data_IF_875787487487
#
_entry.id   IF_875787487487
#
_cell.length_a   1.000
_cell.length_b   1.000
_cell.length_c   1.000
_cell.angle_alpha   90.00
_cell.angle_beta   90.00
_cell.angle_gamma   90.00
#
_symmetry.space_group_name_H-M   'P 1'
#
loop_
_entity.id
_entity.type
_entity.pdbx_description
1 polymer ?
#
# COMPACT_ATOMS: atom_id res chain seq x y z
N UNK A 1 46.12 -28.19 26.06
CA UNK A 1 45.22 -29.24 25.10
C UNK A 1 43.97 -27.89 24.74
N UNK A 2 43.96 -27.87 23.11
CA UNK A 2 42.95 -26.88 22.53
C UNK A 2 41.68 -27.79 22.59
N UNK A 3 40.76 -26.99 23.09
CA UNK A 3 39.12 -27.69 22.39
C UNK A 3 39.01 -27.17 21.06
N UNK A 4 38.44 -29.17 20.46
CA UNK A 4 38.42 -28.68 19.14
C UNK A 4 36.86 -29.19 18.95
N UNK A 5 36.11 -28.26 19.15
CA UNK A 5 34.45 -28.09 18.20
C UNK A 5 33.96 -26.86 18.53
N UNK A 6 34.14 -25.64 17.69
CA UNK A 6 33.46 -24.50 17.40
C UNK A 6 33.30 -25.05 15.92
N UNK A 7 33.12 -25.54 15.44
CA UNK A 7 32.63 -25.57 14.08
C UNK A 7 31.86 -23.99 13.52
N UNK A 8 32.44 -23.35 13.09
CA UNK A 8 32.27 -22.06 12.14
C UNK A 8 31.08 -22.02 11.55
N UNK A 9 30.03 -22.10 11.49
CA UNK A 9 29.18 -22.30 10.39
C UNK A 9 29.64 -21.05 9.55
N UNK A 10 29.83 -21.16 8.07
CA UNK A 10 30.32 -20.27 7.23
C UNK A 10 29.21 -20.07 6.85
N UNK A 11 28.72 -19.13 7.72
CA UNK A 11 27.20 -18.94 6.77
C UNK A 11 26.72 -18.13 5.90
N UNK A 12 27.79 -17.61 5.22
CA UNK A 12 27.90 -17.56 3.61
C UNK A 12 27.87 -18.60 2.38
N UNK A 13 28.69 -19.42 3.10
CA UNK A 13 28.50 -20.72 2.44
C UNK A 13 27.26 -21.49 2.52
N UNK A 14 26.19 -21.26 3.35
CA UNK A 14 24.70 -21.64 3.69
C UNK A 14 23.67 -21.07 2.75
N UNK A 15 23.94 -19.57 2.28
CA UNK A 15 23.11 -18.78 1.93
C UNK A 15 23.28 -19.01 0.35
N UNK A 16 24.65 -19.13 0.11
CA UNK A 16 25.31 -19.18 -1.63
C UNK A 16 24.52 -20.86 -1.87
N UNK A 17 24.51 -22.02 -1.21
CA UNK A 17 24.24 -22.84 -1.30
C UNK A 17 22.27 -23.27 -0.87
N UNK A 18 21.48 -22.40 -0.60
CA UNK A 18 20.21 -22.18 -0.82
C UNK A 18 20.03 -21.18 -1.99
N UNK A 19 20.68 -20.23 -2.40
CA UNK A 19 20.44 -19.96 -3.43
C UNK A 19 20.43 -21.08 -4.96
N UNK A 20 21.87 -20.99 -4.57
CA UNK A 20 22.04 -22.01 -5.94
C UNK A 20 21.03 -23.55 -5.92
N UNK A 21 20.20 -23.83 -4.47
CA UNK A 21 19.49 -24.97 -4.87
C UNK A 21 18.22 -24.37 -5.23
N UNK A 22 17.88 -23.20 -5.14
CA UNK A 22 16.80 -22.17 -5.35
C UNK A 22 16.44 -21.69 -6.80
N UNK A 23 17.70 -21.30 -7.65
CA UNK A 23 17.69 -21.23 -8.37
C UNK A 23 18.10 -22.41 -9.64
N UNK A 24 18.16 -23.74 -9.54
CA UNK A 24 18.18 -25.35 -9.74
C UNK A 24 16.47 -25.86 -9.63
N UNK A 25 15.73 -24.97 -8.86
CA UNK A 25 14.06 -25.70 -8.66
C UNK A 25 14.58 -26.86 -7.77
N UNK A 26 15.13 -27.13 -7.18
CA UNK A 26 15.50 -28.06 -6.57
C UNK A 26 14.78 -28.19 -4.97
N UNK A 27 13.27 -28.42 -5.30
CA UNK A 27 12.11 -28.29 -3.76
C UNK A 27 12.72 -29.06 -2.84
N UNK A 28 13.08 -30.66 -3.02
CA UNK A 28 13.28 -31.37 -1.79
C UNK A 28 14.65 -31.17 -2.04
N UNK A 29 15.38 -30.51 -2.26
CA UNK A 29 16.53 -30.08 -1.55
C UNK A 29 16.52 -28.93 -0.45
N UNK A 30 16.02 -27.86 -1.28
CA UNK A 30 15.57 -26.63 -0.27
C UNK A 30 14.87 -27.11 0.82
N UNK A 31 14.15 -27.54 0.96
CA UNK A 31 13.26 -27.82 2.08
C UNK A 31 14.22 -29.01 3.19
N UNK A 32 14.94 -29.72 2.55
CA UNK A 32 15.98 -29.87 3.56
C UNK A 32 16.89 -28.40 4.34
N UNK A 33 17.92 -28.02 2.86
CA UNK A 33 18.15 -26.87 3.55
C UNK A 33 17.96 -25.26 4.51
N UNK A 34 16.73 -25.26 4.15
CA UNK A 34 15.09 -24.38 5.17
C UNK A 34 15.19 -24.96 6.47
N UNK A 35 14.85 -26.57 6.89
CA UNK A 35 14.72 -27.04 7.91
C UNK A 35 16.22 -27.22 8.77
N UNK A 36 17.33 -27.22 8.13
CA UNK A 36 18.46 -27.42 8.82
C UNK A 36 18.96 -26.30 9.27
N UNK A 37 18.59 -24.83 8.57
CA UNK A 37 19.41 -23.77 9.13
C UNK A 37 18.39 -23.34 10.27
N UNK A 38 17.05 -23.27 10.28
CA UNK A 38 16.05 -22.66 11.46
C UNK A 38 16.48 -22.18 12.23
N UNK A 39 17.44 -22.43 13.10
CA UNK A 39 17.96 -21.85 14.34
C UNK A 39 18.08 -20.25 13.59
N UNK A 40 18.85 -20.08 12.67
CA UNK A 40 19.21 -18.55 12.27
C UNK A 40 18.55 -17.71 12.10
N UNK A 41 17.16 -17.50 11.95
CA UNK A 41 16.19 -16.63 11.09
C UNK A 41 15.31 -17.29 9.84
N UNK A 42 14.79 -17.47 9.37
CA UNK A 42 13.99 -18.24 7.97
C UNK A 42 15.07 -17.91 7.16
N UNK A 43 15.42 -19.20 6.89
CA UNK A 43 16.39 -19.59 5.23
C UNK A 43 15.70 -18.90 4.11
N UNK A 44 14.42 -19.05 4.22
CA UNK A 44 13.64 -18.69 2.78
C UNK A 44 14.35 -16.56 2.70
N UNK A 45 14.83 -16.73 3.82
CA UNK A 45 15.11 -14.86 3.68
C UNK A 45 16.32 -14.53 3.82
N UNK A 46 17.25 -15.32 3.26
CA UNK A 46 18.51 -15.11 3.33
C UNK A 46 18.79 -14.15 2.26
N UNK A 47 19.63 -13.34 2.21
CA UNK A 47 20.36 -12.67 1.23
C UNK A 47 21.52 -12.83 0.89
N UNK A 48 22.07 -13.06 -1.13
CA UNK A 48 23.48 -12.82 -1.00
C UNK A 48 23.74 -11.30 -1.21
N UNK A 49 25.36 -11.53 -0.03
CA UNK A 49 25.60 -10.12 0.15
C UNK A 49 26.22 -9.39 -0.94
N UNK A 50 26.17 -10.27 -2.18
CA UNK A 50 26.59 -9.39 -3.57
C UNK A 50 25.67 -8.75 -4.12
N UNK A 51 24.89 -9.70 -4.64
CA UNK A 51 23.35 -9.07 -5.28
C UNK A 51 22.14 -8.20 -4.50
N UNK A 52 22.13 -9.01 -3.32
CA UNK A 52 20.76 -8.55 -2.51
C UNK A 52 19.63 -10.31 -2.43
N UNK A 53 20.14 -10.80 -3.59
CA UNK A 53 18.81 -11.88 -4.00
C UNK A 53 18.94 -12.43 -2.59
N UNK A 54 17.38 -13.04 -2.50
CA UNK A 54 16.67 -13.50 -1.69
C UNK A 54 16.66 -15.24 -2.58
N UNK A 55 16.64 -16.25 -1.80
CA UNK A 55 16.06 -17.41 -2.87
C UNK A 55 14.98 -17.16 -3.70
N UNK A 56 13.87 -16.10 -3.75
CA UNK A 56 12.96 -15.98 -4.31
C UNK A 56 13.47 -14.95 -5.93
N UNK A 57 13.83 -14.60 -5.15
CA UNK A 57 14.77 -13.42 -6.78
C UNK A 57 16.00 -14.55 -7.56
N UNK A 58 17.03 -15.51 -6.99
CA UNK A 58 17.06 -16.46 -7.61
C UNK A 58 16.41 -17.54 -8.40
N UNK A 59 15.63 -17.86 -7.74
CA UNK A 59 14.41 -18.87 -7.99
C UNK A 59 13.43 -18.08 -9.81
N UNK A 60 13.57 -16.99 -9.80
CA UNK A 60 12.78 -15.91 -10.56
C UNK A 60 13.87 -15.76 -11.88
N UNK A 61 14.98 -15.32 -11.41
CA UNK A 61 16.02 -15.16 -12.78
C UNK A 61 16.81 -16.32 -12.92
N UNK A 62 16.52 -17.24 -12.95
CA UNK A 62 16.62 -18.52 -13.28
C UNK A 62 15.71 -18.93 -14.51
N UNK A 63 14.67 -18.74 -14.30
CA UNK A 63 13.55 -18.39 -15.39
C UNK A 63 14.00 -17.09 -16.94
N UNK A 64 14.51 -16.49 -16.59
CA UNK A 64 15.25 -16.08 -17.91
C UNK A 64 15.28 -16.91 -19.63
N UNK A 65 14.71 -16.05 -20.06
CA UNK A 65 14.73 -17.02 -21.49
C UNK A 65 16.11 -16.51 -22.31
N UNK A 66 16.93 -17.60 -22.45
CA UNK A 66 18.08 -17.64 -22.94
C UNK A 66 18.20 -16.93 -24.49
N UNK A 67 17.08 -16.44 -25.15
CA UNK A 67 16.77 -16.07 -26.74
C UNK A 67 17.50 -14.75 -26.95
N UNK A 68 17.93 -13.52 -25.60
CA UNK A 68 18.68 -13.05 -25.86
C UNK A 68 20.21 -12.70 -26.50
N UNK A 69 20.87 -14.14 -25.70
CA UNK A 69 21.93 -14.17 -26.73
C UNK A 69 22.57 -14.48 -27.71
N UNK A 70 21.11 -15.38 -28.41
CA UNK A 70 21.32 -15.96 -29.61
C UNK A 70 21.26 -14.97 -30.79
N UNK A 71 21.25 -13.90 -30.92
CA UNK A 71 21.54 -12.95 -32.01
C UNK A 71 22.79 -13.59 -33.47
N UNK A 72 23.30 -14.84 -33.05
CA UNK A 72 23.97 -15.25 -33.69
C UNK A 72 24.66 -16.64 -34.65
N UNK A 73 23.29 -17.92 -34.23
CA UNK A 73 23.58 -18.98 -34.93
C UNK A 73 22.41 -19.62 -35.52
N UNK A 74 21.73 -20.10 -36.41
CA UNK A 74 20.57 -21.33 -36.28
C UNK A 74 19.96 -21.70 -35.96
N UNK A 75 18.41 -21.14 -36.52
CA UNK A 75 17.12 -21.46 -36.58
C UNK A 75 17.33 -22.93 -37.29
N UNK A 76 16.66 -24.00 -36.50
CA UNK A 76 16.64 -25.10 -36.38
C UNK A 76 16.09 -26.12 -35.03
N UNK A 77 15.56 -25.50 -34.02
CA UNK A 77 15.25 -26.66 -32.91
C UNK A 77 14.20 -25.54 -31.77
N UNK A 78 13.29 -24.86 -32.54
CA UNK A 78 12.44 -23.70 -32.21
C UNK A 78 11.38 -24.43 -31.25
N UNK A 79 10.76 -25.79 -31.76
CA UNK A 79 9.77 -26.49 -30.93
C UNK A 79 10.26 -27.43 -29.62
N UNK A 80 11.18 -27.78 -29.74
CA UNK A 80 12.22 -28.49 -28.41
C UNK A 80 12.91 -27.22 -27.25
N UNK A 81 13.13 -26.08 -27.97
CA UNK A 81 13.90 -25.07 -26.83
C UNK A 81 12.49 -24.51 -25.95
N UNK A 82 11.29 -24.43 -26.84
CA UNK A 82 10.25 -23.88 -26.26
C UNK A 82 9.78 -24.48 -25.32
N UNK A 83 9.53 -25.80 -25.48
CA UNK A 83 8.95 -26.49 -24.53
C UNK A 83 10.11 -27.21 -23.05
N UNK A 84 11.40 -27.06 -23.28
CA UNK A 84 12.28 -26.89 -21.99
C UNK A 84 11.91 -25.43 -21.13
N UNK A 85 12.02 -24.51 -22.01
CA UNK A 85 12.01 -23.18 -21.27
C UNK A 85 10.57 -23.10 -20.61
N UNK A 86 9.16 -23.51 -21.29
CA UNK A 86 8.42 -24.00 -20.11
C UNK A 86 8.29 -24.70 -19.37
N UNK A 87 9.28 -25.74 -19.12
CA UNK A 87 8.97 -27.04 -18.19
C UNK A 87 10.26 -26.02 -16.82
N UNK A 88 11.36 -24.85 -17.36
CA UNK A 88 11.79 -24.08 -16.64
C UNK A 88 10.81 -23.12 -15.79
N UNK A 89 10.15 -22.68 -16.50
CA UNK A 89 8.89 -21.94 -15.85
C UNK A 89 8.34 -22.46 -14.99
N UNK A 90 7.55 -23.38 -15.08
CA UNK A 90 6.66 -24.22 -14.47
C UNK A 90 7.32 -24.97 -13.20
N UNK A 91 8.66 -25.25 -12.76
CA UNK A 91 9.52 -25.41 -12.09
C UNK A 91 9.87 -24.06 -11.15
N UNK A 92 10.14 -23.37 -11.92
CA UNK A 92 10.35 -21.74 -11.51
C UNK A 92 9.21 -21.22 -10.44
N UNK A 93 7.92 -21.60 -11.33
CA UNK A 93 6.41 -21.13 -10.43
C UNK A 93 5.92 -21.80 -8.95
N UNK A 94 6.66 -23.40 -9.61
CA UNK A 94 6.53 -24.25 -8.19
C UNK A 94 7.20 -24.01 -7.22
N UNK A 95 8.74 -23.74 -7.32
CA UNK A 95 9.40 -23.05 -6.33
C UNK A 95 9.17 -21.87 -5.69
N UNK A 96 9.39 -20.85 -6.60
CA UNK A 96 8.05 -19.70 -5.72
C UNK A 96 6.96 -20.18 -5.01
N UNK A 97 5.99 -20.60 -5.18
CA UNK A 97 4.93 -21.27 -4.14
C UNK A 97 5.45 -21.84 -3.18
N UNK A 98 6.36 -22.40 -2.86
CA UNK A 98 6.89 -23.54 -1.81
C UNK A 98 7.69 -22.46 -1.32
N UNK A 99 8.25 -21.18 -1.84
CA UNK A 99 8.91 -20.34 -1.34
C UNK A 99 8.30 -19.66 -0.11
N UNK A 100 6.92 -19.09 -0.93
CA UNK A 100 6.27 -18.30 0.26
C UNK A 100 5.07 -19.33 0.50
N UNK A 101 5.26 -20.04 0.45
CA UNK A 101 4.37 -20.96 2.37
C UNK A 101 5.89 -21.15 3.31
N UNK A 102 6.85 -20.75 2.82
CA UNK A 102 8.15 -21.18 3.79
C UNK A 102 8.36 -19.98 4.23
N UNK A 103 7.65 -19.14 4.23
CA UNK A 103 7.67 -17.46 4.47
C UNK A 103 8.43 -16.29 3.64
N UNK A 104 8.89 -17.02 3.07
CA UNK A 104 9.68 -15.63 1.61
C UNK A 104 8.92 -14.45 1.76
N UNK A 105 9.19 -13.68 1.66
CA UNK A 105 8.96 -12.07 1.23
C UNK A 105 9.12 -11.59 0.47
N UNK A 106 7.61 -11.06 0.07
CA UNK A 106 7.79 -11.09 -1.85
C UNK A 106 7.84 -9.60 -2.24
N UNK A 107 7.76 -8.60 -1.17
CA UNK A 107 8.26 -7.52 -1.47
C UNK A 107 10.28 -7.34 -0.88
N UNK A 108 10.36 -8.05 -1.02
CA UNK A 108 11.79 -7.98 -0.15
C UNK A 108 12.81 -6.99 -1.34
N UNK A 109 13.90 -6.38 -1.25
CA UNK A 109 14.36 -5.86 -1.64
C UNK A 109 16.14 -6.19 -2.33
N UNK A 110 16.68 -6.14 -3.61
CA UNK A 110 17.44 -6.74 -4.10
C UNK A 110 18.77 -5.43 -4.06
N UNK A 111 19.71 -5.78 -4.55
CA UNK A 111 21.09 -4.49 -4.55
C UNK A 111 20.75 -3.38 -5.46
N UNK A 112 19.56 -3.88 -6.61
CA UNK A 112 19.18 -2.60 -7.44
C UNK A 112 17.71 -2.38 -7.42
N UNK A 113 17.13 -2.37 -6.22
CA UNK A 113 15.61 -2.34 -5.36
C UNK A 113 14.66 -2.52 -6.41
N UNK A 114 14.65 -3.62 -6.61
CA UNK A 114 13.90 -4.74 -7.19
C UNK A 114 14.00 -5.88 -6.11
N UNK A 115 12.10 -6.10 -6.56
CA UNK A 115 11.85 -7.05 -5.91
C UNK A 115 11.37 -8.55 -6.26
N UNK A 116 11.07 -9.57 -5.91
CA UNK A 116 10.94 -10.32 -6.85
C UNK A 116 9.94 -10.36 -7.66
N UNK A 117 8.92 -9.86 -7.41
CA UNK A 117 7.35 -9.07 -8.51
C UNK A 117 8.12 -8.73 -9.60
N UNK A 118 9.11 -7.32 -9.34
CA UNK A 118 10.06 -6.59 -10.49
C UNK A 118 10.65 -7.27 -11.47
N UNK A 119 11.45 -7.92 -10.94
CA UNK A 119 12.14 -9.01 -11.63
C UNK A 119 11.42 -10.03 -12.51
N UNK A 120 10.33 -10.23 -12.11
CA UNK A 120 9.04 -11.53 -13.01
C UNK A 120 8.47 -10.59 -14.34
N UNK A 121 8.54 -9.44 -13.51
CA UNK A 121 7.84 -8.63 -14.43
C UNK A 121 8.51 -7.98 -15.73
N UNK A 122 9.81 -7.49 -15.31
CA UNK A 122 11.05 -7.22 -16.24
C UNK A 122 11.87 -8.39 -16.77
N UNK A 123 11.30 -9.65 -16.52
CA UNK A 123 11.66 -10.88 -17.48
C UNK A 123 10.15 -11.32 -18.48
N UNK A 124 8.90 -10.93 -18.08
CA UNK A 124 8.00 -11.05 -18.83
C UNK A 124 7.09 -12.71 -18.19
N UNK A 125 7.32 -12.89 -16.89
CA UNK A 125 7.16 -14.29 -16.14
C UNK A 125 5.36 -13.71 -15.37
N UNK A 126 4.35 -13.62 -16.55
CA UNK A 126 3.20 -13.64 -15.80
C UNK A 126 2.81 -14.19 -14.87
N UNK A 127 2.95 -15.80 -15.03
CA UNK A 127 2.18 -16.19 -13.72
C UNK A 127 2.92 -16.05 -12.69
N UNK A 128 4.04 -16.02 -12.03
CA UNK A 128 4.99 -16.06 -11.60
C UNK A 128 4.73 -14.45 -10.56
N UNK A 129 4.33 -13.32 -11.47
CA UNK A 129 4.60 -12.15 -11.44
C UNK A 129 3.26 -12.26 -10.28
N UNK A 130 2.23 -12.39 -11.27
CA UNK A 130 0.20 -12.73 -10.19
C UNK A 130 0.87 -13.96 -9.27
N UNK A 131 1.40 -14.64 -8.70
CA UNK A 131 1.61 -15.47 -7.91
C UNK A 131 2.45 -14.64 -7.01
N UNK A 132 2.98 -13.67 -6.67
CA UNK A 132 3.98 -12.57 -5.93
C UNK A 132 2.93 -11.54 -5.21
N UNK A 133 2.36 -11.01 -6.41
CA UNK A 133 1.04 -10.07 -5.98
C UNK A 133 0.22 -10.82 -5.30
N UNK A 134 -0.56 -12.29 -5.25
CA UNK A 134 -1.40 -12.68 -4.38
C UNK A 134 -0.60 -13.05 -3.20
N UNK A 135 0.63 -13.41 -3.13
CA UNK A 135 1.53 -13.05 -1.95
C UNK A 135 0.81 -11.94 -1.06
N UNK A 136 1.72 -10.97 -2.15
CA UNK A 136 1.34 -9.57 -1.23
C UNK A 136 0.07 -9.71 -0.73
N UNK A 137 -1.02 -9.88 -1.58
CA UNK A 137 -2.66 -9.59 -1.05
C UNK A 137 -2.51 -10.24 0.31
N UNK A 138 -2.43 -11.30 0.56
CA UNK A 138 -2.53 -12.10 1.67
C UNK A 138 -1.89 -11.58 2.79
N UNK A 139 -0.72 -11.31 2.46
CA UNK A 139 0.10 -10.63 3.74
C UNK A 139 -0.73 -9.59 4.21
N UNK A 140 -0.92 -8.41 3.43
CA UNK A 140 -1.56 -6.98 3.56
C UNK A 140 -3.16 -7.54 4.15
N UNK A 141 -3.50 -8.54 4.05
CA UNK A 141 -4.60 -9.06 4.35
C UNK A 141 -5.13 -9.59 5.51
N UNK A 142 -3.80 -10.41 6.28
CA UNK A 142 -3.07 -10.63 7.56
C UNK A 142 -3.17 -9.59 8.39
N UNK A 143 -1.76 -8.82 7.77
CA UNK A 143 -1.19 -7.79 8.75
C UNK A 143 -3.01 -6.98 8.75
N UNK A 144 -3.49 -6.38 8.25
CA UNK A 144 -4.54 -5.65 8.47
C UNK A 144 -5.34 -6.40 9.73
N UNK A 145 -5.92 -7.92 9.74
CA UNK A 145 -6.37 -8.31 10.94
C UNK A 145 -5.64 -8.61 12.20
N UNK A 146 -4.51 -8.51 11.79
CA UNK A 146 -3.71 -8.54 13.05
C UNK A 146 -3.65 -7.20 13.82
N UNK A 147 -3.21 -6.22 13.41
CA UNK A 147 -3.34 -5.41 13.93
C UNK A 147 -4.46 -4.77 14.78
N UNK A 148 -5.77 -5.32 14.15
CA UNK A 148 -7.04 -5.40 15.19
C UNK A 148 -7.10 -6.90 16.65
N UNK A 149 -5.99 -7.92 16.39
CA UNK A 149 -5.88 -8.84 17.72
C UNK A 149 -5.37 -8.19 18.48
N UNK A 150 -6.64 -7.67 19.39
CA UNK A 150 -6.10 -8.27 21.25
C UNK A 150 -5.82 -8.94 21.31
N UNK A 151 -5.03 -9.97 22.54
CA UNK A 151 -4.56 -11.13 22.22
C UNK A 151 -5.39 -11.36 23.61
N UNK A 152 -6.07 -12.56 23.45
CA UNK A 152 -7.01 -13.33 24.32
C UNK A 152 -6.27 -13.42 25.70
N UNK A 153 -6.03 -12.44 26.96
CA UNK A 153 -5.62 -12.59 28.38
C UNK A 153 -5.94 -13.88 28.54
N UNK A 154 -5.41 -15.06 28.47
CA UNK A 154 -5.49 -16.59 29.40
C UNK A 154 -6.11 -16.27 30.67
N UNK A 155 -7.28 -16.16 30.78
CA UNK A 155 -7.62 -16.30 32.60
C UNK A 155 -6.74 -17.58 33.05
N UNK A 156 -5.67 -17.35 33.62
CA UNK A 156 -5.14 -18.05 34.72
C UNK A 156 -5.83 -18.62 35.42
N UNK A 157 -6.77 -19.72 35.03
CA UNK A 157 -7.12 -20.51 36.75
C UNK A 157 -6.67 -20.08 37.90
N UNK A 158 -7.38 -19.02 38.39
CA UNK A 158 -7.55 -18.54 39.53
C UNK A 158 -8.66 -19.44 40.15
N UNK A 159 -8.42 -20.47 40.86
CA UNK A 159 -9.30 -21.42 42.31
C UNK A 159 -10.18 -20.61 42.89
N UNK A 160 -11.59 -21.20 42.70
CA UNK A 160 -12.41 -20.66 43.68
C UNK A 160 -12.38 -21.04 44.64
N UNK A 161 -12.06 -19.89 45.91
CA UNK A 161 -13.05 -19.43 47.08
C UNK A 161 -13.74 -18.11 46.99
N UNK A 162 -14.72 -18.76 47.46
CA UNK A 162 -16.11 -17.76 48.21
C UNK A 162 -15.55 -16.66 48.90
N UNK A 163 -15.61 -15.35 48.80
CA UNK A 163 -16.19 -14.56 49.51
C UNK A 163 -16.92 -13.35 49.59
N UNK A 164 -18.09 -13.10 49.94
CA UNK A 164 -19.17 -11.49 49.18
C UNK A 164 -18.35 -10.96 49.79
N UNK A 165 -18.56 -9.30 49.43
CA UNK A 165 -19.25 -7.85 49.78
C UNK A 165 -18.47 -7.23 49.27
N UNK A 166 -19.89 -6.22 48.56
CA UNK A 166 -19.20 -4.88 48.01
C UNK A 166 -19.29 -3.49 48.88
N UNK A 167 -19.54 -2.09 48.33
CA UNK A 167 -18.20 -1.68 47.45
C UNK A 167 -18.03 -0.53 48.57
N UNK A 168 -16.93 0.69 47.93
CA UNK A 168 -16.78 2.10 47.73
C UNK A 168 -15.98 3.00 47.73
N UNK A 169 -15.71 3.65 46.63
CA UNK A 169 -14.75 4.95 46.53
C UNK A 169 -13.16 5.09 47.39
N UNK A 170 -12.75 5.95 46.03
CA UNK A 170 -12.68 6.87 45.44
C UNK A 170 -10.73 7.60 45.74
N UNK A 171 -10.01 7.95 44.24
CA UNK A 171 -9.04 8.78 44.39
C UNK A 171 -7.39 8.59 44.55
N UNK A 172 -6.94 8.46 43.85
CA UNK A 172 -5.67 9.41 44.35
C UNK A 172 -4.08 8.39 43.68
N UNK A 173 -3.38 9.39 42.94
CA UNK A 173 -1.69 9.30 42.75
C UNK A 173 -0.96 8.38 43.50
N UNK A 174 0.02 7.60 42.87
CA UNK A 174 1.03 7.77 42.42
C UNK A 174 2.29 6.77 42.57
N UNK A 175 2.73 6.76 41.41
CA UNK A 175 4.31 6.09 41.22
C UNK A 175 5.10 4.93 41.97
N UNK A 176 5.17 4.17 41.66
CA UNK A 176 6.16 3.66 41.93
C UNK A 176 6.86 2.26 41.36
N UNK A 177 8.07 2.46 40.81
CA UNK A 177 8.81 1.28 40.00
C UNK A 177 9.18 0.05 40.75
N UNK A 178 8.83 -1.43 39.86
CA UNK A 178 9.43 -2.31 40.85
C UNK A 178 10.09 -3.20 39.66
N UNK A 179 11.20 -3.07 39.12
CA UNK A 179 12.15 -3.92 38.07
C UNK A 179 11.41 -5.57 38.79
N UNK A 180 11.28 -6.27 37.61
CA UNK A 180 11.84 -7.67 37.49
C UNK A 180 11.77 -7.97 36.09
N UNK A 181 13.53 -8.91 35.88
CA UNK A 181 13.71 -9.42 34.41
C UNK A 181 12.61 -10.48 34.68
N UNK A 182 12.58 -10.35 33.20
CA UNK A 182 11.88 -11.87 33.07
C UNK A 182 11.86 -11.97 31.35
N UNK A 183 12.63 -13.11 30.93
CA UNK A 183 13.26 -12.96 29.93
C UNK A 183 12.17 -13.18 28.30
N UNK A 184 12.66 -12.06 27.39
CA UNK A 184 12.11 -11.83 26.40
C UNK A 184 12.38 -13.54 25.49
N UNK A 185 11.12 -14.44 25.13
CA UNK A 185 10.95 -14.85 24.17
C UNK A 185 10.76 -14.13 23.15
N UNK A 186 11.44 -13.75 21.75
CA UNK A 186 11.40 -13.01 20.52
C UNK A 186 10.86 -13.49 19.76
N UNK A 187 8.96 -13.04 19.74
CA UNK A 187 8.31 -12.54 19.01
C UNK A 187 9.45 -12.41 17.47
N UNK A 188 8.82 -12.87 16.86
CA UNK A 188 9.15 -12.34 15.18
C UNK A 188 8.58 -11.05 14.81
N UNK A 189 9.94 -9.93 14.68
CA UNK A 189 9.07 -8.58 14.21
C UNK A 189 8.84 -8.99 13.01
N UNK A 190 7.40 -9.03 12.70
CA UNK A 190 6.24 -8.55 11.46
C UNK A 190 6.68 -7.33 10.69
N UNK A 191 7.29 -7.32 9.71
CA UNK A 191 7.87 -6.04 8.80
C UNK A 191 6.26 -5.56 7.97
N UNK A 192 6.12 -4.34 8.21
CA UNK A 192 4.85 -3.49 7.71
C UNK A 192 5.38 -3.68 6.16
N UNK A 193 4.00 -3.18 5.59
CA UNK A 193 4.46 -2.96 4.19
C UNK A 193 4.91 -1.70 4.36
N UNK A 194 5.60 -0.93 5.61
CA UNK A 194 6.35 0.38 5.45
C UNK A 194 7.37 0.31 4.56
N UNK A 195 6.89 1.65 3.40
CA UNK A 195 7.77 2.26 2.67
C UNK A 195 9.54 1.89 2.91
N UNK A 196 10.14 1.27 2.10
CA UNK A 196 11.66 1.66 2.37
C UNK A 196 12.64 1.97 3.40
N UNK A 197 12.82 1.78 3.74
CA UNK A 197 13.82 2.19 5.51
C UNK A 197 15.04 2.39 4.78
N UNK A 198 15.76 3.74 4.08
CA UNK A 198 16.26 4.20 3.81
C UNK A 198 17.08 4.79 5.30
N UNK A 199 17.41 4.42 5.52
CA UNK A 199 18.77 4.75 6.92
C UNK A 199 18.97 6.00 7.49
N UNK A 200 18.74 6.98 6.61
CA UNK A 200 18.12 8.34 6.90
C UNK A 200 17.00 9.12 7.96
N UNK A 201 17.26 9.60 9.08
CA UNK A 201 16.29 9.87 9.74
C UNK A 201 15.27 11.06 9.25
N UNK A 202 13.91 10.14 8.52
CA UNK A 202 13.21 11.06 7.59
C UNK A 202 11.81 10.89 8.68
N UNK A 203 11.35 12.37 8.64
CA UNK A 203 10.29 12.49 9.23
C UNK A 203 9.13 12.00 8.63
N UNK A 204 8.26 10.53 9.49
CA UNK A 204 7.64 10.47 8.81
C UNK A 204 6.17 11.23 8.70
N UNK A 205 5.39 11.11 7.49
CA UNK A 205 4.26 12.04 6.83
C UNK A 205 3.12 11.71 7.37
N UNK A 206 2.80 12.69 8.42
CA UNK A 206 1.83 12.08 9.37
C UNK A 206 0.84 13.34 9.09
N UNK A 207 -0.87 13.01 9.11
CA UNK A 207 -1.72 14.51 9.05
C UNK A 207 -1.52 15.59 10.10
N UNK A 208 -1.07 15.01 11.17
CA UNK A 208 -0.81 16.72 11.95
C UNK A 208 0.24 17.13 11.84
N UNK A 209 1.43 16.31 11.31
CA UNK A 209 2.60 17.14 10.76
C UNK A 209 2.84 17.55 9.50
N UNK A 210 1.56 17.38 8.14
CA UNK A 210 1.09 18.26 7.38
C UNK A 210 0.19 19.03 7.70
N UNK A 211 -0.44 19.20 8.63
CA UNK A 211 -1.71 20.00 9.31
C UNK A 211 -1.12 21.77 9.71
N UNK A 212 -0.13 21.48 10.35
CA UNK A 212 0.77 22.26 11.03
C UNK A 212 2.05 22.71 10.18
N UNK A 213 1.95 22.08 8.97
CA UNK A 213 3.12 22.61 7.66
C UNK A 213 3.08 23.91 7.04
N UNK A 214 3.65 24.41 6.83
CA UNK A 214 3.93 25.85 5.53
C UNK A 214 3.77 24.72 4.11
N UNK A 215 2.57 25.73 3.52
CA UNK A 215 2.62 25.38 1.66
C UNK A 215 3.32 26.06 1.20
N UNK A 216 3.82 25.75 -0.01
CA UNK A 216 4.85 26.49 -1.31
C UNK A 216 3.68 25.66 -2.52
N UNK A 217 2.62 26.86 -2.81
CA UNK A 217 2.37 27.15 -4.01
C UNK A 217 3.35 27.30 -5.01
N UNK A 218 2.96 26.84 -6.40
CA UNK A 218 3.78 26.85 -7.45
C UNK A 218 2.44 26.56 -8.90
N UNK A 219 2.54 27.49 -9.99
CA UNK A 219 2.20 27.31 -10.89
C UNK A 219 1.28 25.71 -11.06
N UNK A 220 2.23 25.01 -11.08
CA UNK A 220 2.22 23.39 -11.59
C UNK A 220 2.11 22.48 -10.45
N UNK A 221 2.51 23.12 -9.11
CA UNK A 221 2.41 21.96 -8.27
C UNK A 221 2.18 22.38 -6.56
N UNK A 222 1.65 21.85 -5.62
CA UNK A 222 1.20 22.23 -4.11
C UNK A 222 2.31 20.99 -3.38
N UNK A 223 3.24 21.62 -2.88
CA UNK A 223 4.95 21.12 -1.76
C UNK A 223 4.55 21.34 -0.89
N UNK A 224 4.87 20.25 0.53
CA UNK A 224 4.51 20.58 2.00
C UNK A 224 5.86 21.49 2.36
N UNK A 225 5.87 20.93 3.21
CA UNK A 225 7.34 22.02 4.37
C UNK A 225 8.92 20.81 3.68
N UNK A 226 8.70 19.54 3.66
CA UNK A 226 9.59 18.57 3.44
C UNK A 226 9.66 18.33 1.72
N UNK A 227 8.99 19.06 1.09
CA UNK A 227 9.45 18.97 -0.38
C UNK A 227 8.14 17.93 -0.91
N UNK A 228 7.43 17.25 -0.27
CA UNK A 228 6.45 16.01 -0.72
C UNK A 228 5.67 16.88 -1.62
N UNK A 229 5.24 15.99 -2.57
CA UNK A 229 4.10 16.34 -3.58
C UNK A 229 2.91 16.13 -3.16
N UNK A 230 2.25 16.99 -3.13
CA UNK A 230 0.95 17.08 -2.14
C UNK A 230 -0.63 16.92 -3.42
N UNK A 231 -0.03 17.91 -4.51
CA UNK A 231 -1.07 17.64 -5.95
C UNK A 231 -0.05 18.37 -7.11
N UNK A 232 -0.20 17.99 -8.00
CA UNK A 232 0.48 18.15 -9.03
C UNK A 232 -0.55 18.47 -10.33
N UNK A 233 0.43 19.59 -11.30
CA UNK A 233 -0.74 19.46 -12.55
C UNK A 233 -1.08 18.68 -13.51
N UNK A 234 0.09 17.73 -13.31
CA UNK A 234 -0.18 16.59 -14.23
C UNK A 234 -1.22 15.61 -14.12
N UNK A 235 -1.79 15.28 -13.06
CA UNK A 235 -2.87 14.75 -12.50
C UNK A 235 -4.42 15.70 -13.37
N UNK A 236 -3.99 16.29 -14.18
CA UNK A 236 -5.12 17.26 -14.73
C UNK A 236 -6.19 16.42 -15.55
N UNK A 237 -5.94 15.37 -16.52
CA UNK A 237 -6.48 14.44 -16.82
C UNK A 237 -7.00 13.67 -16.50
N UNK A 238 -6.61 12.88 -15.20
CA UNK A 238 -7.53 12.00 -14.35
C UNK A 238 -8.64 12.98 -13.79
N UNK A 239 -8.24 14.07 -12.95
CA UNK A 239 -9.37 14.85 -12.69
C UNK A 239 -10.07 15.80 -13.15
N UNK A 240 -10.37 15.55 -14.55
CA UNK A 240 -11.36 15.91 -15.27
C UNK A 240 -12.60 15.04 -15.79
N UNK A 241 -11.28 13.63 -15.81
CA UNK A 241 -12.57 12.46 -15.98
C UNK A 241 -12.94 11.90 -14.84
N UNK A 242 -12.22 11.71 -13.57
CA UNK A 242 -13.30 11.56 -12.43
C UNK A 242 -14.65 12.64 -12.49
N UNK A 243 -14.55 13.67 -12.70
CA UNK A 243 -15.41 14.69 -11.99
C UNK A 243 -16.84 14.73 -13.36
N UNK A 244 -16.26 13.75 -14.52
CA UNK A 244 -17.05 13.66 -15.84
C UNK A 244 -17.70 12.21 -15.45
N UNK A 245 -16.84 11.03 -14.87
CA UNK A 245 -17.55 9.80 -14.50
C UNK A 245 -18.57 10.09 -13.34
N UNK A 246 -18.17 11.19 -12.29
CA UNK A 246 -19.12 11.31 -11.25
C UNK A 246 -20.30 12.22 -11.29
N UNK A 247 -19.66 13.16 -12.23
CA UNK A 247 -21.13 13.93 -12.89
C UNK A 247 -21.50 13.97 -13.76
N UNK A 248 -22.11 12.90 -14.31
CA UNK A 248 -22.35 12.64 -15.96
C UNK A 248 -23.47 13.24 -16.31
N UNK A 249 -24.11 13.95 -15.46
CA UNK A 249 -25.15 15.07 -15.76
C UNK A 249 -25.25 16.05 -14.43
N UNK A 250 -26.17 17.41 -15.47
CA UNK A 250 -25.83 18.68 -14.39
C UNK A 250 -27.01 18.13 -13.32
N UNK A 251 -27.06 19.41 -12.26
CA UNK A 251 -27.74 19.59 -11.24
C UNK A 251 -27.59 18.42 -10.13
N UNK A 252 -26.67 17.41 -10.21
CA UNK A 252 -25.83 16.66 -8.64
C UNK A 252 -25.44 17.37 -7.67
N UNK A 253 -25.24 17.22 -6.47
CA UNK A 253 -25.08 17.49 -5.11
C UNK A 253 -23.87 16.71 -5.04
N UNK A 254 -22.58 17.50 -5.12
CA UNK A 254 -21.38 16.70 -5.30
C UNK A 254 -20.51 17.43 -3.73
N UNK A 255 -19.83 16.29 -3.24
CA UNK A 255 -19.00 16.19 -2.25
C UNK A 255 -17.15 16.49 -2.70
N UNK A 256 -16.49 17.31 -2.06
CA UNK A 256 -15.25 16.93 -2.38
C UNK A 256 -14.48 16.78 -0.96
N UNK A 257 -13.77 16.03 -0.91
CA UNK A 257 -12.78 15.99 0.19
C UNK A 257 -11.51 16.25 0.28
N UNK A 258 -10.58 17.28 0.76
CA UNK A 258 -9.45 17.60 0.15
C UNK A 258 -9.85 18.60 -0.90
N UNK A 259 -9.19 19.80 -1.00
CA UNK A 259 -9.07 21.00 -2.08
C UNK A 259 -7.98 20.49 -2.67
N UNK A 260 -6.67 21.07 -2.05
CA UNK A 260 -5.69 21.10 -2.79
C UNK A 260 -5.53 22.22 -3.84
N UNK A 261 -5.12 22.23 -5.19
CA UNK A 261 -5.23 23.35 -6.27
C UNK A 261 -6.52 23.68 -6.72
N UNK A 262 -7.35 22.81 -6.03
CA UNK A 262 -8.86 23.21 -6.75
C UNK A 262 -9.26 22.96 -8.05
N UNK A 263 -8.54 21.84 -8.78
CA UNK A 263 -8.16 21.47 -9.86
C UNK A 263 -9.67 20.50 -9.97
N UNK A 264 -9.95 19.14 -9.71
CA UNK A 264 -11.08 18.54 -9.89
C UNK A 264 -12.50 19.88 -9.21
N UNK A 265 -12.39 20.34 -8.30
CA UNK A 265 -13.27 21.39 -8.34
C UNK A 265 -13.74 21.88 -9.06
N UNK A 266 -12.90 22.72 -9.87
CA UNK A 266 -13.21 23.78 -11.18
C UNK A 266 -13.41 22.45 -12.19
N UNK A 267 -13.44 21.52 -12.50
CA UNK A 267 -14.14 20.11 -13.34
C UNK A 267 -15.57 20.27 -12.52
N UNK A 268 -15.90 19.83 -11.71
CA UNK A 268 -16.91 20.09 -10.93
C UNK A 268 -18.06 20.90 -11.36
N UNK A 269 -17.56 22.19 -10.87
CA UNK A 269 -18.16 23.86 -11.12
C UNK A 269 -18.65 23.24 -12.62
N UNK A 270 -17.72 23.05 -13.65
CA UNK A 270 -17.84 22.90 -14.55
C UNK A 270 -19.15 22.02 -15.50
N UNK A 271 -19.62 20.85 -14.61
CA UNK A 271 -20.38 20.35 -15.24
C UNK A 271 -21.80 20.58 -14.32
N UNK A 272 -21.99 22.16 -13.65
CA UNK A 272 -23.15 22.85 -13.14
C UNK A 272 -23.68 21.97 -12.49
N UNK A 273 -23.19 21.77 -11.03
CA UNK A 273 -23.71 21.13 -9.76
C UNK A 273 -24.99 21.89 -9.11
N UNK A 274 -25.50 20.82 -8.71
CA UNK A 274 -26.85 21.94 -7.90
C UNK A 274 -26.50 22.49 -6.41
N UNK A 275 -25.48 21.49 -5.61
CA UNK A 275 -24.63 22.28 -4.99
C UNK A 275 -23.56 21.41 -4.73
N UNK A 276 -22.12 22.24 -4.32
CA UNK A 276 -21.48 21.59 -4.48
C UNK A 276 -20.20 22.23 -2.74
N UNK A 277 -20.16 21.34 -2.02
CA UNK A 277 -19.51 20.96 -0.57
C UNK A 277 -18.09 20.50 -0.77
N UNK A 278 -17.25 21.82 0.17
CA UNK A 278 -16.00 20.62 -0.02
C UNK A 278 -15.21 20.82 0.91
N UNK A 279 -14.72 19.72 1.75
CA UNK A 279 -13.85 19.73 3.07
C UNK A 279 -12.64 20.04 2.98
N UNK A 280 -11.86 20.95 4.10
CA UNK A 280 -10.65 21.28 3.63
C UNK A 280 -10.31 21.33 4.95
N UNK A 281 -8.90 20.94 5.53
CA UNK A 281 -8.20 21.06 6.67
C UNK A 281 -7.32 21.76 6.75
N UNK A 282 -6.52 22.17 5.62
CA UNK A 282 -5.06 23.09 6.04
C UNK A 282 -5.54 24.23 5.87
N UNK A 283 -4.90 25.30 6.99
CA UNK A 283 -5.03 26.40 6.53
C UNK A 283 -4.83 27.21 5.73
N UNK A 284 -3.48 26.83 4.97
CA UNK A 284 -2.66 27.79 3.96
C UNK A 284 -3.48 27.44 2.55
N UNK A 285 -4.32 25.94 2.65
CA UNK A 285 -5.53 25.66 1.23
C UNK A 285 -6.62 26.64 1.70
N UNK A 286 -7.46 26.53 2.39
CA UNK A 286 -8.37 27.56 3.37
C UNK A 286 -7.92 28.77 2.95
N UNK A 287 -6.98 29.70 3.21
CA UNK A 287 -6.80 30.88 2.83
C UNK A 287 -6.63 31.46 1.41
N UNK A 288 -5.68 30.26 0.78
CA UNK A 288 -5.98 30.32 -0.87
C UNK A 288 -7.41 30.20 -1.12
N UNK A 289 -8.15 29.36 -1.07
CA UNK A 289 -9.08 29.67 -1.52
C UNK A 289 -10.05 30.47 -1.37
N UNK A 290 -9.81 31.20 0.04
CA UNK A 290 -11.06 32.50 -0.28
C UNK A 290 -10.39 33.46 -0.89
N UNK A 291 -8.51 33.64 -0.80
CA UNK A 291 -8.17 34.50 -2.05
C UNK A 291 -9.07 34.77 -3.82
N UNK A 292 -8.77 33.20 -3.86
CA UNK A 292 -9.09 32.54 -5.10
C UNK A 292 -10.91 33.19 -5.47
N UNK A 293 -11.37 33.04 -4.06
CA UNK A 293 -12.97 33.67 -4.21
C UNK A 293 -13.61 32.15 -4.48
N UNK A 294 -13.40 31.06 -3.99
CA UNK A 294 -14.08 29.94 -3.95
C UNK A 294 -16.10 29.99 -3.10
N UNK A 295 -15.31 30.90 -2.12
CA UNK A 295 -16.67 30.67 -0.90
C UNK A 295 -17.60 31.98 -1.62
N UNK A 296 -16.94 32.66 -2.70
CA UNK A 296 -18.42 33.29 -3.37
C UNK A 296 -19.14 32.81 -4.69
N UNK A 297 -18.50 31.29 -4.83
CA UNK A 297 -19.03 30.49 -6.34
C UNK A 297 -20.10 30.14 -5.87
N UNK A 298 -21.06 29.76 -7.03
CA UNK A 298 -22.36 29.69 -6.78
C UNK A 298 -22.73 28.32 -6.33
N UNK A 299 -23.27 27.67 -5.39
CA UNK A 299 -23.74 27.09 -4.89
C UNK A 299 -22.34 26.06 -3.92
N UNK A 300 -21.49 26.37 -3.95
CA UNK A 300 -20.25 26.07 -3.09
C UNK A 300 -20.54 26.78 -1.48
N UNK A 301 -19.89 25.37 -1.05
CA UNK A 301 -20.35 25.36 0.72
C UNK A 301 -18.89 24.88 0.99
N UNK A 302 -18.16 25.53 1.76
CA UNK A 302 -16.63 25.43 2.19
C UNK A 302 -16.75 24.99 3.57
N UNK A 303 -16.56 23.85 3.94
CA UNK A 303 -16.39 23.14 5.45
C UNK A 303 -14.96 22.98 5.94
N UNK A 304 -14.62 23.96 7.16
CA UNK A 304 -13.28 24.14 7.65
C UNK A 304 -13.43 23.02 8.67
N UNK A 305 -12.29 22.03 8.26
CA UNK A 305 -11.64 20.76 9.62
C UNK A 305 -11.63 19.93 8.88
N UNK A 306 -11.57 18.81 9.65
CA UNK A 306 -11.09 17.47 9.42
C UNK A 306 -12.19 16.57 8.54
N UNK A 307 -12.18 15.71 7.96
CA UNK A 307 -13.49 15.18 7.55
C UNK A 307 -14.35 14.21 8.25
N UNK A 308 -13.28 13.28 9.35
CA UNK A 308 -13.88 12.97 10.19
C UNK A 308 -14.32 13.44 11.26
N UNK A 309 -14.80 15.18 11.33
CA UNK A 309 -15.36 15.81 12.74
C UNK A 309 -16.41 16.08 11.32
N UNK A 310 -16.41 16.68 10.26
CA UNK A 310 -17.54 17.17 9.35
C UNK A 310 -18.38 16.24 8.87
N UNK A 311 -17.72 14.91 8.28
CA UNK A 311 -19.01 13.82 7.56
C UNK A 311 -19.99 13.54 8.71
N UNK A 312 -19.65 13.15 10.00
CA UNK A 312 -20.49 12.91 11.02
C UNK A 312 -21.93 14.13 11.28
N UNK A 313 -21.08 15.09 11.24
CA UNK A 313 -22.42 16.51 11.53
C UNK A 313 -23.06 16.69 10.47
N UNK A 314 -22.19 16.57 9.05
CA UNK A 314 -23.21 16.44 7.78
C UNK A 314 -24.63 15.51 7.84
N UNK A 315 -24.06 14.35 8.17
CA UNK A 315 -24.80 12.99 8.62
C UNK A 315 -25.96 13.13 9.55
N UNK A 316 -25.78 13.79 10.74
CA UNK A 316 -26.79 13.82 11.67
C UNK A 316 -28.11 15.15 10.94
N UNK A 317 -26.84 15.80 10.28
CA UNK A 317 -28.24 17.06 9.59
C UNK A 317 -29.05 15.97 8.50
N UNK A 318 -28.80 15.09 8.05
CA UNK A 318 -29.66 14.62 6.90
C UNK A 318 -28.63 15.04 5.54
N UNK A 319 -27.93 15.44 5.62
CA UNK A 319 -27.27 15.78 4.31
C UNK A 319 -26.76 14.89 3.26
N UNK A 320 -27.01 14.61 2.16
CA UNK A 320 -26.59 13.53 0.98
C UNK A 320 -26.48 13.84 -0.15
N UNK A 321 -25.11 13.39 -0.79
CA UNK A 321 -24.31 13.56 -1.79
C UNK A 321 -24.92 12.49 -2.98
N UNK A 322 -24.97 13.21 -4.45
CA UNK A 322 -24.78 12.52 -6.14
C UNK A 322 -23.58 11.72 -6.12
N UNK A 323 -23.08 12.91 -5.83
CA UNK A 323 -21.21 12.28 -6.30
C UNK A 323 -20.22 12.86 -5.18
N UNK A 324 -19.47 11.26 -4.99
CA UNK A 324 -18.31 11.90 -3.96
C UNK A 324 -16.91 11.90 -4.14
N UNK A 325 -15.87 12.41 -3.81
CA UNK A 325 -14.51 12.46 -4.35
C UNK A 325 -13.81 12.60 -3.53
N UNK A 326 -12.95 11.44 -2.75
CA UNK A 326 -11.71 11.48 -1.66
C UNK A 326 -10.15 11.91 -2.14
N UNK A 327 -9.71 12.68 -2.55
CA UNK A 327 -8.68 13.60 -2.32
C UNK A 327 -7.78 13.92 -1.47
N UNK A 328 -7.61 13.13 -0.04
CA UNK A 328 -6.14 13.88 0.81
C UNK A 328 -5.08 13.66 0.93
N UNK A 329 -4.66 14.29 1.92
CA UNK A 329 -3.23 13.92 1.64
C UNK A 329 -2.92 13.39 3.15
N UNK A 330 -1.49 12.83 3.76
CA UNK A 330 -1.19 12.18 4.61
C UNK A 330 -1.65 11.47 5.72
N UNK A 331 -3.20 10.82 5.28
CA UNK A 331 -4.03 9.50 5.61
C UNK A 331 -3.29 8.59 5.11
N UNK A 332 -3.52 7.73 6.15
CA UNK A 332 -3.49 6.14 6.21
C UNK A 332 -4.42 5.42 5.46
N UNK A 333 -4.12 3.83 4.80
CA UNK A 333 -5.00 3.12 4.33
C UNK A 333 -5.72 3.08 5.73
N UNK A 334 -5.69 2.73 6.65
CA UNK A 334 -6.79 2.83 7.80
C UNK A 334 -7.49 3.54 7.62
N UNK A 335 -7.41 4.96 7.70
CA UNK A 335 -8.05 6.21 7.73
C UNK A 335 -8.90 6.36 6.38
N UNK A 336 -8.40 5.72 5.31
CA UNK A 336 -9.15 5.53 3.71
C UNK A 336 -10.46 4.53 3.76
N UNK A 337 -10.14 3.14 4.47
CA UNK A 337 -11.09 2.37 4.97
C UNK A 337 -11.99 2.44 6.03
N UNK A 338 -11.74 3.33 6.99
CA UNK A 338 -12.19 3.94 7.79
C UNK A 338 -13.74 4.62 6.95
N UNK A 339 -13.03 5.79 6.08
CA UNK A 339 -13.67 6.64 5.10
C UNK A 339 -14.88 5.95 4.65
N UNK A 340 -14.66 5.33 3.69
CA UNK A 340 -15.53 4.19 2.65
C UNK A 340 -16.48 3.57 3.43
N UNK A 341 -16.19 2.33 4.85
CA UNK A 341 -16.94 1.77 5.49
C UNK A 341 -18.01 2.42 6.71
N UNK A 342 -17.75 3.48 6.88
CA UNK A 342 -18.28 4.22 7.86
C UNK A 342 -19.06 5.70 7.91
N UNK A 343 -18.16 6.45 6.96
CA UNK A 343 -18.37 7.83 6.55
C UNK A 343 -19.32 7.65 5.21
N UNK A 344 -19.22 7.28 3.76
CA UNK A 344 -19.75 7.51 2.67
C UNK A 344 -21.12 6.74 2.78
N UNK A 345 -21.67 5.44 3.70
CA UNK A 345 -22.55 4.95 3.85
C UNK A 345 -23.81 5.88 4.41
N UNK A 346 -23.36 6.98 5.37
CA UNK A 346 -24.08 8.20 5.90
C UNK A 346 -24.49 8.81 5.11
N UNK A 347 -23.86 9.48 3.69
CA UNK A 347 -23.71 10.39 3.02
C UNK A 347 -24.25 10.47 1.48
N UNK A 348 -23.67 9.62 1.14
CA UNK A 348 -24.05 9.09 -0.06
C UNK A 348 -25.63 8.56 -0.13
N UNK A 349 -26.14 9.15 -1.69
CA UNK A 349 -27.77 9.25 -2.02
C UNK A 349 -27.77 7.78 -2.49
N UNK A 350 -28.85 7.05 -2.31
CA UNK A 350 -29.06 5.87 -3.16
C UNK A 350 -28.86 6.30 -4.61
N UNK A 351 -28.51 5.37 -5.02
CA UNK A 351 -27.84 5.10 -6.72
C UNK A 351 -26.62 6.21 -6.92
N UNK A 352 -25.97 6.80 -5.92
CA UNK A 352 -25.15 7.69 -6.11
C UNK A 352 -23.45 6.90 -6.03
N UNK A 353 -22.58 7.82 -6.44
CA UNK A 353 -21.49 7.26 -7.45
C UNK A 353 -20.30 8.04 -6.20
N UNK A 354 -19.38 7.33 -5.76
CA UNK A 354 -18.20 8.14 -5.26
C UNK A 354 -17.05 7.41 -6.28
N UNK A 355 -15.42 7.84 -6.32
CA UNK A 355 -14.18 7.70 -6.47
C UNK A 355 -13.04 8.58 -5.21
N UNK A 356 -11.83 7.99 -5.94
CA UNK A 356 -10.93 8.80 -4.97
C UNK A 356 -9.59 8.84 -5.78
N UNK A 357 -8.77 9.22 -5.46
CA UNK A 357 -7.40 9.53 -6.43
C UNK A 357 -6.88 7.99 -5.80
N UNK A 358 -6.27 7.69 -6.68
CA UNK A 358 -5.92 6.17 -6.44
C UNK A 358 -4.14 6.15 -6.80
N UNK A 359 -3.51 6.34 -5.92
CA UNK A 359 -2.04 6.46 -5.56
C UNK A 359 -1.08 5.83 -4.82
N UNK A 360 -2.23 4.39 -4.39
CA UNK A 360 -1.71 3.60 -2.95
C UNK A 360 -0.82 2.82 -3.72
N UNK A 361 0.80 2.87 -3.41
CA UNK A 361 1.28 1.90 -4.32
C UNK A 361 2.22 2.66 -5.64
N UNK A 362 1.70 2.96 -5.78
CA UNK A 362 1.99 3.87 -7.44
C UNK A 362 3.59 4.14 -7.72
N UNK A 363 4.08 4.69 -6.66
CA UNK A 363 5.48 4.29 -6.64
C UNK A 363 6.36 3.08 -7.14
N UNK A 364 5.89 1.85 -6.68
CA UNK A 364 6.19 0.32 -7.72
C UNK A 364 4.47 -0.65 -8.31
N UNK A 365 5.17 -0.87 -9.37
CA UNK A 365 4.09 -1.73 -10.23
C UNK A 365 3.51 -2.75 -8.79
N UNK A 366 4.14 -3.36 -8.31
CA UNK A 366 3.71 -4.61 -7.70
C UNK A 366 2.86 -4.46 -6.42
N UNK A 367 3.75 -3.23 -5.81
CA UNK A 367 2.62 -2.96 -4.75
C UNK A 367 1.03 -2.07 -5.36
N UNK A 368 1.19 -1.16 -6.78
CA UNK A 368 0.09 -0.79 -7.38
C UNK A 368 -0.58 -2.16 -7.21
N UNK A 369 -0.35 -3.33 -7.71
CA UNK A 369 -1.12 -4.45 -7.90
C UNK A 369 -2.16 -5.03 -6.82
N UNK A 370 -0.84 -4.81 -5.93
CA UNK A 370 -1.73 -5.41 -5.05
C UNK A 370 -2.59 -4.51 -3.93
N UNK A 371 -2.52 -3.90 -3.41
CA UNK A 371 -3.31 -2.31 -3.26
C UNK A 371 -4.52 -2.46 -3.85
N UNK A 372 -4.48 -2.24 -5.17
CA UNK A 372 -5.24 -2.59 -6.32
C UNK A 372 -7.01 -3.49 -5.43
N UNK A 373 -5.81 -4.86 -5.39
CA UNK A 373 -6.78 -5.90 -5.33
C UNK A 373 -7.21 -5.95 -3.87
N UNK A 374 -6.30 -5.54 -3.18
CA UNK A 374 -6.94 -5.48 -1.32
C UNK A 374 -7.85 -4.21 -1.77
N UNK A 375 -7.66 -2.88 -2.06
CA UNK A 375 -8.99 -2.34 -1.85
C UNK A 375 -10.05 -2.58 -2.65
N UNK A 376 -10.17 -3.64 -3.65
CA UNK A 376 -11.11 -4.16 -4.40
C UNK A 376 -12.09 -5.02 -2.92
N UNK A 377 -11.51 -5.66 -2.32
CA UNK A 377 -11.75 -6.78 -1.39
C UNK A 377 -12.24 -6.13 0.02
N UNK A 378 -11.38 -4.99 0.27
CA UNK A 378 -12.05 -3.94 1.40
C UNK A 378 -13.39 -2.98 0.67
N UNK A 379 -13.69 -2.58 -0.13
CA UNK A 379 -14.56 -1.83 -0.32
C UNK A 379 -15.92 -3.10 -1.07
N UNK A 380 -15.69 -4.37 -1.59
CA UNK A 380 -16.62 -5.21 -2.03
C UNK A 380 -16.97 -5.87 0.06
N UNK A 381 -16.44 -5.65 0.60
CA UNK A 381 -17.01 -5.92 2.49
C UNK A 381 -17.57 -4.37 2.86
N UNK A 382 -17.23 -3.92 2.64
CA UNK A 382 -18.32 -2.44 2.94
C UNK A 382 -19.31 -1.95 2.27
N UNK A 383 -19.80 -3.15 0.96
CA UNK A 383 -20.72 -2.92 0.38
C UNK A 383 -21.22 -2.26 -1.04
N UNK A 384 -19.53 -2.04 -1.79
CA UNK A 384 -19.69 -1.52 -3.02
C UNK A 384 -19.16 -2.31 -3.85
N UNK A 385 -19.17 -2.33 -5.11
CA UNK A 385 -19.36 -2.65 -6.41
C UNK A 385 -18.09 -1.20 -7.20
N UNK A 386 -16.80 -1.91 -7.54
CA UNK A 386 -15.79 -1.22 -8.02
C UNK A 386 -15.98 -1.10 -9.51
N UNK A 387 -15.97 0.05 -10.28
CA UNK A 387 -15.78 -0.53 -11.51
C UNK A 387 -14.26 0.93 -12.16
N UNK A 388 -13.21 0.12 -13.01
CA UNK A 388 -12.00 0.92 -12.92
C UNK A 388 -11.71 1.36 -14.69
N UNK A 389 -11.17 2.33 -14.86
CA UNK A 389 -10.83 3.07 -15.87
C UNK A 389 -9.56 3.07 -15.89
N UNK A 390 -8.71 2.86 -16.82
CA UNK A 390 -7.49 2.47 -17.04
C UNK A 390 -6.92 4.04 -17.83
N UNK A 391 -6.01 4.95 -17.41
CA UNK A 391 -6.21 5.65 -17.97
C UNK A 391 -4.08 6.09 -18.52
N UNK A 392 -3.83 5.89 -19.43
CA UNK A 392 -2.22 6.21 -19.86
C UNK A 392 -1.86 7.27 -18.95
N UNK A 393 -0.72 7.28 -18.24
CA UNK A 393 -0.28 8.14 -17.45
C UNK A 393 1.55 8.75 -18.40
N UNK A 394 1.34 10.21 -18.31
CA UNK A 394 2.23 10.45 -19.65
C UNK A 394 3.84 10.34 -18.61
N UNK A 395 4.85 10.29 -19.47
CA UNK A 395 6.21 10.14 -18.79
C UNK A 395 6.13 11.33 -18.06
N UNK A 396 6.31 11.27 -17.03
CA UNK A 396 6.93 12.41 -16.06
C UNK A 396 8.33 12.76 -15.88
N UNK A 397 8.94 12.41 -17.02
CA UNK A 397 10.77 12.52 -16.40
C UNK A 397 10.65 14.19 -16.49
N UNK A 398 11.26 14.59 -15.43
CA UNK A 398 11.86 16.31 -14.93
C UNK A 398 10.39 16.82 -13.83
N UNK A 399 8.81 16.05 -14.08
CA UNK A 399 8.14 16.49 -12.49
C UNK A 399 8.15 16.63 -11.84
N UNK A 400 9.25 15.50 -11.42
CA UNK A 400 10.27 15.48 -10.27
C UNK A 400 11.23 16.33 -9.64
N UNK A 401 11.50 17.47 -10.37
CA UNK A 401 12.85 18.02 -10.08
C UNK A 401 12.10 19.42 -9.23
N UNK A 402 12.62 19.05 -7.88
CA UNK A 402 12.51 19.78 -6.47
C UNK A 402 11.57 19.07 -5.97
N UNK A 403 11.39 17.85 -5.72
CA UNK A 403 10.03 17.10 -5.49
C UNK A 403 11.04 16.41 -4.61
N UNK A 404 10.96 15.45 -3.43
CA UNK A 404 11.97 14.96 -2.20
C UNK A 404 11.80 13.64 -2.38
N UNK A 405 10.88 12.70 -3.26
CA UNK A 405 10.25 11.25 -3.83
C UNK A 405 9.50 11.51 -4.73
N UNK A 406 9.74 10.93 -5.62
CA UNK A 406 8.76 10.61 -6.77
C UNK A 406 7.33 9.50 -6.33
N UNK A 407 6.02 9.66 -6.13
CA UNK A 407 5.01 8.95 -5.72
C UNK A 407 4.61 8.32 -6.81
N UNK A 408 4.79 8.39 -8.21
CA UNK A 408 4.33 7.91 -8.87
C UNK A 408 4.96 7.60 -10.45
N UNK A 409 5.61 6.13 -10.58
CA UNK A 409 6.05 5.65 -11.51
C UNK A 409 5.47 4.42 -12.18
N UNK A 410 4.36 4.53 -12.49
CA UNK A 410 3.47 3.36 -12.86
C UNK A 410 3.18 3.92 -14.38
N UNK A 411 2.53 3.13 -15.65
CA UNK A 411 2.18 3.59 -16.36
C UNK A 411 0.76 3.93 -17.01
N UNK A 412 0.31 3.11 -16.47
CA UNK A 412 -1.51 3.47 -16.08
C UNK A 412 -2.21 3.86 -14.94
N UNK A 413 -2.78 4.93 -14.90
CA UNK A 413 -3.47 5.43 -13.32
C UNK A 413 -5.02 4.37 -13.75
N UNK A 414 -5.20 4.02 -12.43
CA UNK A 414 -6.69 3.01 -12.30
C UNK A 414 -7.74 4.29 -11.81
N UNK A 415 -9.01 4.26 -12.41
CA UNK A 415 -9.51 5.64 -12.06
C UNK A 415 -10.63 4.27 -11.17
N UNK A 416 -11.46 4.86 -10.07
CA UNK A 416 -12.12 4.31 -9.41
C UNK A 416 -13.45 4.50 -9.89
N UNK A 417 -14.48 3.95 -10.11
CA UNK A 417 -15.88 4.40 -9.88
C UNK A 417 -16.60 3.45 -8.97
N UNK A 418 -17.04 3.82 -7.69
CA UNK A 418 -17.56 3.23 -6.82
C UNK A 418 -19.19 3.72 -6.27
N UNK A 419 -19.82 2.69 -6.34
CA UNK A 419 -21.67 2.53 -6.19
C UNK A 419 -21.97 1.70 -5.16
N UNK A 420 -22.73 1.72 -4.33
CA UNK A 420 -23.68 0.61 -3.14
C UNK A 420 -23.65 -0.61 -4.42
N UNK A 421 -23.53 -1.91 -4.10
CA UNK A 421 -23.84 -3.23 -4.46
C UNK A 421 -25.53 -3.32 -4.50
N UNK A 422 -25.78 -3.44 -5.71
CA UNK A 422 -27.62 -3.90 -6.05
C UNK A 422 -28.03 -5.22 -5.33
#
# INVERSE_FOLDING_TARGET
MTDPTTLDVNVDLNIQEILLVASNHDIPKLRLLIRDNAQTGNPANVKDPETGFTPLHAAIAACEDDSEENNGAGAANGEGQEQEQEKVKQAGLETVRFLLQEGAIWNDLDLNDETPGCLARRLGLGEIYETIVDAGVRAELLLNRLDGYEPLIEEEDEDEEDNEEQPEQQEGETKEETTADDQDEAVPELVEATTAVTTDADAEVTNTNYLNSNLTFQNDRLLDADQNGVMMAWESDIMSRSAKNLLPTPNLRVLNIGHGMGIIDTFFQEQSPSSHHIVEAHPDVLAEMKHKGWHEKPGVTIHEGKWSEVLPALAQEGVTFDAIYYDTFAESYADFKEFFSEQVIGILEEGGRWGFFNGMGADRQISYDVYQKVVEMDLFEAGYDVEWEEIPVPKLEGEWSGVKRAYWVVDNYRLPLCKFME
#
